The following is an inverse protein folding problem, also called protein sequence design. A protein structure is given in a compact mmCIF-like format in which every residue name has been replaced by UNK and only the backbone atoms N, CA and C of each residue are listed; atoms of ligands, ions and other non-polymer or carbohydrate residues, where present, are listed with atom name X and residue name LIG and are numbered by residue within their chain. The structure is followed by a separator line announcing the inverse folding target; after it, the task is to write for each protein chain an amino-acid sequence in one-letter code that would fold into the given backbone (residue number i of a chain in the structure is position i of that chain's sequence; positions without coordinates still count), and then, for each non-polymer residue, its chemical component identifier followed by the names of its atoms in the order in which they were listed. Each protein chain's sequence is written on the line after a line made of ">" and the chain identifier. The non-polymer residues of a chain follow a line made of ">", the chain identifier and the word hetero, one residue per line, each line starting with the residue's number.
data_IF_614828791108
#
_entry.id   IF_614828791108
#
_cell.length_a   1.000
_cell.length_b   1.000
_cell.length_c   1.000
_cell.angle_alpha   90.00
_cell.angle_beta   90.00
_cell.angle_gamma   90.00
#
_symmetry.space_group_name_H-M   'P 1'
#
loop_
_entity.id
_entity.type
_entity.pdbx_description
1 polymer ?
#
# COMPACT_ATOMS: atom_id res chain seq x y z
N UNK A 1 30.21 47.77 53.63
CA UNK A 1 29.72 46.66 54.31
C UNK A 1 28.99 45.80 53.50
N UNK A 2 28.86 45.36 52.67
CA UNK A 2 28.02 44.32 51.83
C UNK A 2 26.87 44.28 52.00
N UNK A 3 25.57 44.33 51.28
CA UNK A 3 25.71 42.54 50.18
C UNK A 3 25.10 43.28 49.04
N UNK A 4 26.08 42.48 47.98
CA UNK A 4 25.23 41.90 46.58
C UNK A 4 24.38 41.16 46.84
N UNK A 5 22.57 41.43 46.07
CA UNK A 5 21.82 40.54 46.05
C UNK A 5 22.66 40.06 44.47
N UNK A 6 22.71 38.93 44.50
CA UNK A 6 22.78 37.97 43.34
C UNK A 6 21.22 37.38 43.18
N UNK A 7 20.46 37.73 41.74
CA UNK A 7 19.38 37.38 41.36
C UNK A 7 19.64 36.19 40.91
N UNK A 8 19.68 34.94 41.46
CA UNK A 8 19.16 33.92 40.71
C UNK A 8 18.56 33.50 39.82
N UNK A 9 18.38 34.00 38.29
CA UNK A 9 17.83 33.57 37.11
C UNK A 9 17.74 32.08 36.98
N UNK A 10 16.75 31.76 37.77
CA UNK A 10 16.24 30.20 37.53
C UNK A 10 15.54 29.95 35.78
N UNK A 11 16.06 29.90 35.02
CA UNK A 11 15.69 30.00 33.72
C UNK A 11 15.41 28.23 33.56
N UNK A 12 13.97 28.14 33.47
CA UNK A 12 13.71 27.17 33.17
C UNK A 12 13.62 26.54 31.79
N UNK A 13 14.69 25.87 31.41
CA UNK A 13 14.79 25.25 30.21
C UNK A 13 13.74 24.53 30.05
N UNK A 14 12.98 24.96 29.69
CA UNK A 14 12.21 23.86 28.73
C UNK A 14 12.59 23.28 27.98
N UNK A 15 12.82 21.91 28.43
CA UNK A 15 13.14 20.72 27.58
C UNK A 15 12.04 20.85 26.73
N UNK A 16 12.33 20.79 25.27
CA UNK A 16 11.52 20.75 24.03
C UNK A 16 11.54 18.76 23.96
N UNK A 17 10.88 18.48 24.64
CA UNK A 17 10.39 17.20 24.04
C UNK A 17 10.02 17.38 22.82
N UNK A 18 10.47 17.05 21.98
CA UNK A 18 9.44 16.69 20.44
C UNK A 18 8.85 15.19 21.02
N UNK A 19 7.60 15.15 21.62
CA UNK A 19 7.04 14.61 21.64
C UNK A 19 5.68 14.14 20.28
N UNK A 20 5.33 12.71 19.99
CA UNK A 20 4.72 12.80 18.53
C UNK A 20 3.46 12.98 18.63
N UNK A 21 2.64 13.78 17.53
CA UNK A 21 1.43 14.53 17.32
C UNK A 21 1.45 15.84 18.12
N UNK A 22 0.80 16.25 17.14
CA UNK A 22 0.84 17.91 17.45
C UNK A 22 -0.93 17.79 17.96
N UNK A 23 -0.77 18.48 19.30
CA UNK A 23 -1.89 18.25 19.85
C UNK A 23 -3.03 19.13 19.42
N UNK A 24 -3.13 20.38 18.48
CA UNK A 24 -3.88 21.01 17.91
C UNK A 24 -4.37 20.25 16.80
N UNK A 25 -5.56 20.35 16.01
CA UNK A 25 -6.63 19.57 15.38
C UNK A 25 -6.05 20.67 13.51
N UNK A 26 -5.22 20.18 12.77
CA UNK A 26 -4.78 21.19 11.79
C UNK A 26 -6.21 21.76 10.85
N UNK A 27 -7.49 20.79 10.96
CA UNK A 27 -8.88 21.29 10.35
C UNK A 27 -9.69 21.10 11.25
N UNK A 28 -10.79 22.28 11.13
CA UNK A 28 -12.02 21.80 12.05
C UNK A 28 -12.69 20.88 11.47
N UNK A 29 -13.46 19.94 12.13
CA UNK A 29 -13.97 19.03 11.76
C UNK A 29 -15.64 19.43 11.98
N UNK A 30 -16.73 18.92 11.20
CA UNK A 30 -17.85 19.16 11.19
C UNK A 30 -18.35 19.21 12.76
N UNK A 31 -18.97 20.48 12.55
CA UNK A 31 -19.58 20.18 13.95
C UNK A 31 -20.92 19.79 14.45
N UNK A 32 -20.48 18.96 15.99
CA UNK A 32 -21.45 18.19 16.45
C UNK A 32 -21.57 16.70 15.49
N UNK A 33 -20.12 16.22 14.94
CA UNK A 33 -20.22 15.03 14.41
C UNK A 33 -20.48 14.09 15.40
N UNK A 34 -21.18 13.51 14.82
CA UNK A 34 -21.91 12.19 15.07
C UNK A 34 -21.65 10.61 13.74
N UNK A 35 -20.68 10.23 15.17
CA UNK A 35 -19.72 9.21 14.07
C UNK A 35 -21.00 7.98 13.79
N UNK A 36 -22.04 7.27 14.52
CA UNK A 36 -23.02 6.76 14.16
C UNK A 36 -23.64 6.87 12.42
N UNK A 37 -23.89 7.85 12.81
CA UNK A 37 -24.30 8.40 11.65
C UNK A 37 -24.08 8.76 10.24
N UNK A 38 -22.18 8.31 10.35
CA UNK A 38 -20.90 8.56 9.17
C UNK A 38 -20.94 6.84 9.17
N UNK A 39 -21.76 5.33 9.81
CA UNK A 39 -21.22 4.22 9.95
C UNK A 39 -22.14 4.22 8.53
N UNK A 40 -21.30 3.31 7.88
CA UNK A 40 -21.76 2.08 6.60
C UNK A 40 -21.59 2.81 5.12
N UNK A 41 -22.52 2.34 4.52
CA UNK A 41 -21.37 2.52 3.08
C UNK A 41 -21.17 4.26 2.22
N UNK A 42 -20.32 4.32 1.72
CA UNK A 42 -20.37 5.72 1.11
C UNK A 42 -19.21 4.77 -0.33
N UNK A 43 -19.53 5.76 -1.21
CA UNK A 43 -18.73 5.79 -2.51
C UNK A 43 -17.88 6.84 -2.61
N UNK A 44 -16.60 6.24 -2.99
CA UNK A 44 -15.61 7.21 -3.48
C UNK A 44 -15.53 8.24 -4.50
N UNK A 45 -16.22 9.46 -5.19
CA UNK A 45 -16.78 9.98 -5.97
C UNK A 45 -15.55 10.88 -6.63
N UNK A 46 -15.46 11.61 -6.22
CA UNK A 46 -14.14 12.95 -6.82
C UNK A 46 -12.84 12.94 -5.76
N UNK A 47 -11.90 13.10 -5.97
CA UNK A 47 -10.42 13.18 -4.69
C UNK A 47 -9.38 13.83 -5.76
N UNK A 48 -8.83 14.58 -4.78
CA UNK A 48 -7.30 15.61 -5.37
C UNK A 48 -6.54 15.47 -4.48
N UNK A 49 -5.45 15.23 -4.88
CA UNK A 49 -4.20 15.91 -4.33
C UNK A 49 -2.50 16.10 -4.53
N UNK A 50 -2.33 16.81 -3.64
CA UNK A 50 -0.90 17.63 -4.12
C UNK A 50 0.20 16.49 -4.29
N UNK A 51 0.19 15.18 -4.20
CA UNK A 51 0.86 14.39 -3.90
C UNK A 51 1.54 14.16 -5.27
N UNK A 52 2.87 14.49 -5.67
CA UNK A 52 3.58 14.36 -6.80
C UNK A 52 3.17 13.00 -7.82
N UNK A 53 3.15 12.10 -7.20
CA UNK A 53 2.95 11.02 -7.42
C UNK A 53 1.35 10.85 -8.25
N UNK A 54 0.80 11.61 -7.57
CA UNK A 54 -1.17 11.59 -8.16
C UNK A 54 -1.43 12.66 -8.87
N UNK A 55 -0.48 13.37 -9.50
CA UNK A 55 -0.35 14.43 -10.09
C UNK A 55 0.04 13.83 -11.40
N UNK A 56 1.46 13.51 -11.42
CA UNK A 56 1.98 12.14 -12.47
C UNK A 56 1.04 11.40 -13.19
N UNK A 57 0.59 10.55 -12.44
CA UNK A 57 -0.50 9.08 -12.51
C UNK A 57 -1.71 9.14 -12.64
N UNK A 58 -2.57 10.57 -13.03
CA UNK A 58 -4.03 10.46 -13.14
C UNK A 58 -4.30 9.62 -13.89
N UNK A 59 -4.86 8.65 -13.26
CA UNK A 59 -5.46 7.48 -14.20
C UNK A 59 -6.96 6.91 -14.24
N UNK A 60 -7.67 7.07 -15.21
CA UNK A 60 -8.79 6.82 -15.36
C UNK A 60 -9.55 5.77 -13.98
N UNK A 61 -10.09 6.51 -13.10
CA UNK A 61 -10.73 5.67 -12.19
C UNK A 61 -11.98 5.36 -11.71
N UNK A 62 -12.61 4.34 -11.62
CA UNK A 62 -13.99 3.95 -10.88
C UNK A 62 -14.23 4.53 -9.45
N UNK A 63 -15.44 4.50 -9.52
CA UNK A 63 -16.03 4.91 -8.47
C UNK A 63 -16.41 3.15 -7.68
N UNK A 64 -15.61 3.41 -6.11
CA UNK A 64 -15.40 2.15 -5.53
C UNK A 64 -16.21 2.74 -4.25
N UNK A 65 -16.86 1.79 -3.72
CA UNK A 65 -17.13 1.81 -1.91
C UNK A 65 -16.11 1.67 -0.87
N UNK A 66 -16.49 2.89 0.34
CA UNK A 66 -15.67 2.47 1.43
C UNK A 66 -17.08 2.28 2.45
N UNK A 67 -16.78 0.75 3.36
CA UNK A 67 -17.69 1.11 4.20
C UNK A 67 -16.93 1.16 5.69
N UNK A 68 -17.76 1.56 6.36
CA UNK A 68 -17.54 2.00 8.11
C UNK A 68 -18.44 1.10 8.72
N UNK A 69 -17.72 0.43 9.65
CA UNK A 69 -18.45 -0.34 10.89
C UNK A 69 -17.37 -0.10 12.37
N UNK A 70 -18.25 -0.42 13.61
CA UNK A 70 -17.73 -0.99 14.50
C UNK A 70 -16.84 -2.07 14.79
N UNK A 71 -15.42 -1.22 15.54
CA UNK A 71 -14.94 -2.26 15.97
C UNK A 71 -15.44 -3.32 16.98
N UNK A 72 -14.51 -3.86 17.71
CA UNK A 72 -15.22 -5.14 18.34
C UNK A 72 -14.20 -3.95 19.70
N UNK A 73 -13.04 -2.93 19.28
CA UNK A 73 -12.45 -2.23 20.04
C UNK A 73 -13.30 -0.77 20.34
N UNK A 74 -13.57 -0.57 21.38
CA UNK A 74 -14.59 0.97 21.56
C UNK A 74 -13.52 1.77 21.10
N UNK A 75 -12.31 1.98 20.55
CA UNK A 75 -11.24 2.98 19.99
C UNK A 75 -10.97 2.88 18.69
N UNK A 76 -11.59 1.74 18.07
CA UNK A 76 -11.39 1.75 16.68
C UNK A 76 -12.80 1.80 15.63
N UNK A 77 -11.93 1.75 14.68
CA UNK A 77 -13.41 1.83 13.56
C UNK A 77 -13.23 1.05 12.21
N UNK A 78 -13.19 0.23 11.93
CA UNK A 78 -13.11 -0.78 11.04
C UNK A 78 -13.89 -0.09 9.64
N UNK A 79 -12.16 -0.30 8.54
CA UNK A 79 -12.96 0.01 7.18
C UNK A 79 -12.52 -1.08 5.86
N UNK A 80 -13.54 -1.03 5.30
CA UNK A 80 -14.05 -2.17 3.83
C UNK A 80 -14.11 -1.08 2.67
N UNK A 81 -12.64 -0.61 2.01
CA UNK A 81 -13.04 -0.24 0.55
C UNK A 81 -12.38 -1.59 -0.04
N UNK A 82 -13.46 -0.94 -1.13
CA UNK A 82 -14.12 -2.10 -2.37
C UNK A 82 -13.83 -1.23 -3.83
N UNK A 83 -12.46 -1.92 -4.73
CA UNK A 83 -12.10 -1.09 -5.52
C UNK A 83 -12.19 -1.90 -6.80
N UNK A 84 -12.25 -1.10 -8.14
CA UNK A 84 -11.70 -2.34 -9.49
C UNK A 84 -10.62 -1.63 -10.36
N UNK A 85 -9.97 -2.45 -10.48
CA UNK A 85 -8.60 -2.02 -10.54
C UNK A 85 -8.01 -3.60 -12.36
N UNK A 86 -7.75 -2.44 -13.05
CA UNK A 86 -7.74 -3.51 -14.48
C UNK A 86 -8.83 -4.52 -14.81
N UNK A 87 -9.88 -4.05 -13.98
CA UNK A 87 -10.76 -5.26 -14.57
C UNK A 87 -11.46 -6.41 -13.45
N UNK A 88 -10.44 -6.42 -12.28
CA UNK A 88 -10.74 -7.22 -11.07
C UNK A 88 -10.75 -6.03 -10.19
N UNK A 89 -11.69 -6.87 -9.38
CA UNK A 89 -12.44 -6.73 -7.96
C UNK A 89 -11.75 -6.65 -6.91
N UNK A 90 -11.05 -5.42 -6.09
CA UNK A 90 -9.88 -5.47 -5.21
C UNK A 90 -10.78 -5.10 -4.12
N UNK A 91 -10.46 -5.57 -2.70
CA UNK A 91 -10.81 -5.38 -1.27
C UNK A 91 -9.89 -5.16 -0.32
N UNK A 92 -9.52 -4.06 0.37
CA UNK A 92 -8.79 -2.96 1.28
C UNK A 92 -9.89 -3.41 2.85
N UNK A 93 -9.35 -4.01 3.42
CA UNK A 93 -9.31 -4.05 4.74
C UNK A 93 -8.42 -2.75 5.82
N UNK A 94 -8.97 -2.27 6.72
CA UNK A 94 -8.30 -1.42 7.68
C UNK A 94 -8.75 -1.00 8.88
N UNK A 95 -8.21 -0.21 9.95
CA UNK A 95 -9.11 0.15 11.00
C UNK A 95 -8.35 1.24 11.27
N UNK A 96 -9.27 2.45 11.35
CA UNK A 96 -8.89 3.78 11.96
C UNK A 96 -8.89 4.15 13.47
N UNK A 97 -7.89 5.00 13.98
CA UNK A 97 -8.11 5.13 15.60
C UNK A 97 -9.18 6.18 15.48
N UNK A 98 -9.61 5.84 16.95
CA UNK A 98 -10.77 7.59 16.80
C UNK A 98 -9.80 8.40 17.93
N UNK A 99 -9.51 9.80 18.00
CA UNK A 99 -8.83 10.78 17.83
C UNK A 99 -9.95 11.23 19.12
N UNK A 100 -9.26 11.95 19.83
CA UNK A 100 -10.07 13.17 20.96
C UNK A 100 -11.05 13.74 20.36
N UNK A 101 -10.35 14.50 19.40
CA UNK A 101 -11.65 14.76 18.28
C UNK A 101 -12.44 14.64 17.51
N UNK A 102 -13.78 14.60 17.78
CA UNK A 102 -14.28 14.21 16.89
C UNK A 102 -14.99 14.12 15.68
N UNK A 103 -14.99 13.38 14.68
CA UNK A 103 -14.52 13.64 13.08
C UNK A 103 -13.46 13.61 12.53
N UNK A 104 -12.30 13.83 13.28
CA UNK A 104 -10.45 13.36 13.35
C UNK A 104 -10.53 11.60 13.55
N UNK A 105 -9.81 10.95 12.34
CA UNK A 105 -9.11 9.55 12.39
C UNK A 105 -7.96 9.51 12.10
N UNK A 106 -7.41 8.60 12.36
CA UNK A 106 -5.65 8.46 12.09
C UNK A 106 -5.58 6.82 11.99
N UNK A 107 -4.61 6.74 11.41
CA UNK A 107 -4.23 5.45 11.27
C UNK A 107 -2.86 5.76 10.59
N UNK A 108 -2.05 4.76 10.92
CA UNK A 108 -0.36 4.15 10.47
C UNK A 108 -0.61 3.79 8.85
N UNK A 109 0.06 4.13 8.00
CA UNK A 109 0.14 3.58 6.80
C UNK A 109 1.85 2.98 6.43
N UNK A 110 1.43 2.05 7.20
CA UNK A 110 2.77 0.68 7.00
C UNK A 110 3.33 1.12 5.95
N UNK A 111 3.15 0.89 4.61
CA UNK A 111 3.61 1.02 3.24
C UNK A 111 4.56 2.15 3.05
N UNK A 112 3.74 3.22 3.24
CA UNK A 112 4.35 4.59 3.27
C UNK A 112 5.63 4.95 4.13
N UNK A 113 5.26 4.22 5.54
CA UNK A 113 5.78 4.56 6.74
C UNK A 113 5.59 5.91 6.73
N UNK A 114 3.53 6.20 7.17
CA UNK A 114 3.58 7.16 6.40
C UNK A 114 2.33 7.13 7.94
N UNK A 115 2.10 8.43 8.86
CA UNK A 115 1.33 8.82 9.70
C UNK A 115 -0.47 9.50 8.77
N UNK A 116 -1.51 9.08 8.32
CA UNK A 116 -2.56 9.58 8.26
C UNK A 116 -3.32 10.04 9.02
N UNK A 117 -3.70 11.50 9.04
CA UNK A 117 -4.97 11.80 9.92
C UNK A 117 -5.73 12.48 8.83
N UNK A 118 -7.23 12.14 8.92
CA UNK A 118 -8.25 11.87 8.36
C UNK A 118 -9.59 13.02 8.91
N UNK A 119 -9.62 14.00 8.20
CA UNK A 119 -10.59 14.80 8.57
C UNK A 119 -12.06 15.25 8.36
N UNK A 120 -13.50 14.29 8.75
CA UNK A 120 -14.44 14.99 8.14
C UNK A 120 -14.81 16.15 8.55
N UNK A 121 -14.76 17.03 7.31
CA UNK A 121 -14.69 18.38 7.48
C UNK A 121 -16.44 19.11 7.32
N UNK A 122 -16.89 18.35 6.15
CA UNK A 122 -18.76 18.79 6.02
C UNK A 122 -19.09 16.96 5.71
N UNK A 123 -19.85 17.01 6.70
CA UNK A 123 -21.13 16.08 6.13
C UNK A 123 -22.36 15.88 6.71
N UNK A 124 -23.57 16.17 5.53
CA UNK A 124 -24.71 15.89 6.06
C UNK A 124 -25.27 14.13 6.33
N UNK A 125 -24.58 13.23 6.37
CA UNK A 125 -24.40 12.03 6.83
C UNK A 125 -25.33 11.62 5.64
N UNK A 126 -26.32 11.82 5.26
CA UNK A 126 -27.29 10.76 4.45
C UNK A 126 -27.01 11.37 3.19
N UNK A 127 -26.20 12.07 2.47
CA UNK A 127 -26.02 12.71 0.93
C UNK A 127 -24.70 12.39 0.68
N UNK A 128 -23.66 13.06 1.77
CA UNK A 128 -22.29 13.15 1.39
C UNK A 128 -21.70 13.75 2.07
N UNK A 129 -20.04 13.22 2.26
CA UNK A 129 -18.92 13.19 2.97
C UNK A 129 -17.83 14.48 2.56
N UNK A 130 -17.21 15.36 2.76
CA UNK A 130 -15.73 15.86 2.32
C UNK A 130 -15.04 15.57 3.47
N UNK A 131 -14.16 14.90 3.04
CA UNK A 131 -12.53 14.53 3.50
C UNK A 131 -11.33 15.11 3.46
N UNK A 132 -10.32 15.73 4.36
CA UNK A 132 -9.71 16.11 3.75
C UNK A 132 -8.41 14.97 4.56
N UNK A 133 -7.54 14.61 4.03
CA UNK A 133 -6.41 13.60 4.30
C UNK A 133 -5.10 14.84 4.56
N UNK A 134 -4.26 14.37 5.69
CA UNK A 134 -2.79 14.53 5.97
C UNK A 134 -2.05 13.45 6.38
N UNK A 135 -1.19 13.09 5.03
CA UNK A 135 0.05 12.39 5.11
C UNK A 135 1.27 12.71 5.18
N UNK A 136 1.39 12.67 6.42
CA UNK A 136 3.15 13.12 7.05
C UNK A 136 3.85 11.64 7.26
N UNK A 137 4.84 11.64 6.31
CA UNK A 137 5.91 10.75 6.22
C UNK A 137 7.21 11.28 7.22
N UNK A 138 7.72 10.38 8.27
CA UNK A 138 9.27 10.69 8.73
C UNK A 138 10.11 11.25 8.40
N UNK A 139 9.98 10.92 7.29
CA UNK A 139 11.72 11.65 6.25
C UNK A 139 11.22 12.16 4.94
N UNK A 140 9.99 12.72 4.90
CA UNK A 140 9.56 12.89 3.30
C UNK A 140 8.68 13.89 3.39
N UNK A 141 7.79 14.46 2.28
CA UNK A 141 7.47 15.39 1.85
C UNK A 141 5.45 15.21 2.54
N UNK A 142 4.87 16.06 2.91
CA UNK A 142 3.66 16.02 3.44
C UNK A 142 2.45 16.35 2.44
N UNK A 143 1.74 15.61 2.65
CA UNK A 143 0.96 15.72 1.33
C UNK A 143 -0.28 15.81 1.81
N UNK A 144 -1.21 16.79 1.37
CA UNK A 144 -2.94 16.51 1.53
C UNK A 144 -3.74 16.19 0.45
N UNK A 145 -4.77 15.43 0.89
CA UNK A 145 -5.61 15.18 -0.29
C UNK A 145 -6.75 15.02 0.45
N UNK A 146 -7.86 15.09 -0.68
CA UNK A 146 -9.36 15.70 -0.51
C UNK A 146 -10.31 14.77 -1.58
N UNK A 147 -11.23 14.46 -0.31
CA UNK A 147 -11.58 13.35 -1.33
C UNK A 147 -13.40 13.39 -0.98
N UNK A 148 -14.28 13.38 -1.47
CA UNK A 148 -15.37 13.61 -1.99
C UNK A 148 -16.49 12.04 -1.75
N UNK A 149 -17.20 11.94 -0.97
CA UNK A 149 -17.71 10.32 -0.70
C UNK A 149 -19.20 10.98 -0.63
N UNK A 150 -20.06 9.84 -0.90
CA UNK A 150 -21.78 10.15 -1.25
C UNK A 150 -22.23 9.25 -1.05
N UNK A 151 -23.22 9.32 -0.60
CA UNK A 151 -24.22 7.87 0.04
C UNK A 151 -24.68 7.20 -1.24
N UNK A 152 -24.60 8.01 -2.09
CA UNK A 152 -25.17 7.65 -4.04
C UNK A 152 -23.67 7.15 -4.86
N UNK A 153 -23.84 6.81 -6.03
CA UNK A 153 -22.83 6.49 -6.52
C UNK A 153 -22.61 8.16 -8.08
N UNK A 154 -23.62 8.88 -7.87
CA UNK A 154 -23.92 10.10 -8.49
C UNK A 154 -24.60 11.15 -7.50
N UNK A 155 -23.70 12.29 -7.31
CA UNK A 155 -24.11 13.55 -6.80
C UNK A 155 -24.62 14.29 -7.31
N UNK A 156 -25.32 15.29 -6.81
CA UNK A 156 -25.89 16.95 -7.57
C UNK A 156 -24.17 17.59 -7.84
N UNK A 157 -24.50 18.24 -8.82
CA UNK A 157 -23.15 19.22 -9.17
C UNK A 157 -23.00 19.93 -8.34
N UNK A 158 -23.97 20.49 -7.30
CA UNK A 158 -23.27 21.51 -6.44
C UNK A 158 -22.51 21.37 -5.64
N UNK A 159 -22.44 19.82 -5.52
CA UNK A 159 -21.17 19.33 -4.05
C UNK A 159 -20.08 19.09 -4.90
N UNK A 160 -20.20 18.91 -6.51
CA UNK A 160 -18.61 19.03 -7.02
C UNK A 160 -18.31 20.00 -7.39
N UNK A 161 -18.81 21.12 -7.19
CA UNK A 161 -18.31 22.81 -6.93
C UNK A 161 -17.88 23.08 -5.21
N UNK A 162 -18.56 22.62 -4.43
CA UNK A 162 -18.24 22.45 -3.01
C UNK A 162 -17.25 21.97 -2.72
N UNK A 163 -16.76 20.51 -3.55
CA UNK A 163 -15.87 19.92 -3.37
C UNK A 163 -13.99 20.55 -3.95
N UNK A 164 -14.65 21.16 -5.38
CA UNK A 164 -13.72 21.63 -6.39
C UNK A 164 -13.18 23.22 -5.37
N UNK A 165 -14.09 23.78 -4.52
CA UNK A 165 -13.78 24.81 -4.10
C UNK A 165 -13.21 24.24 -2.53
N UNK A 166 -13.26 23.70 -1.70
CA UNK A 166 -12.52 23.29 -0.96
C UNK A 166 -10.86 22.57 -1.44
N UNK A 167 -10.59 21.60 -2.29
CA UNK A 167 -9.16 21.70 -3.07
C UNK A 167 -9.15 22.85 -2.75
N UNK A 168 -9.21 23.91 -3.64
CA UNK A 168 -9.00 25.11 -4.08
C UNK A 168 -8.41 26.11 -2.49
N UNK A 169 -9.21 25.53 -1.60
CA UNK A 169 -8.52 26.34 -0.32
C UNK A 169 -7.43 25.61 0.15
N UNK A 170 -7.80 24.16 -0.28
CA UNK A 170 -5.84 23.76 -0.15
C UNK A 170 -4.78 23.94 -1.03
N UNK A 171 -5.06 24.78 -1.56
CA UNK A 171 -3.96 25.28 -2.48
C UNK A 171 -3.87 24.24 -3.95
N UNK A 172 -4.68 23.29 -4.07
CA UNK A 172 -4.23 22.94 -4.88
C UNK A 172 -5.05 23.26 -6.36
N UNK A 173 -4.32 22.80 -7.59
CA UNK A 173 -4.99 23.33 -8.94
C UNK A 173 -5.85 22.27 -9.03
N UNK A 174 -7.32 22.73 -10.04
CA UNK A 174 -8.18 21.85 -10.67
C UNK A 174 -8.22 20.78 -11.59
N UNK A 175 -6.75 20.72 -12.20
CA UNK A 175 -5.79 19.47 -12.93
C UNK A 175 -5.74 18.45 -12.07
N UNK A 176 -5.66 18.87 -10.64
CA UNK A 176 -5.01 17.70 -9.95
C UNK A 176 -6.53 16.81 -9.30
N UNK A 177 -7.51 17.28 -9.89
CA UNK A 177 -8.74 17.01 -9.22
C UNK A 177 -9.62 16.11 -10.33
N UNK A 178 -9.73 14.39 -9.58
CA UNK A 178 -10.00 12.94 -10.44
C UNK A 178 -11.97 13.01 -10.13
N UNK A 179 -12.84 12.91 -10.90
CA UNK A 179 -13.90 12.83 -10.49
C UNK A 179 -13.82 11.09 -11.61
N UNK A 180 -14.72 10.40 -10.49
CA UNK A 180 -14.61 8.64 -11.08
C UNK A 180 -15.79 8.65 -11.72
N UNK A 181 -15.71 7.20 -12.67
CA UNK A 181 -16.76 7.00 -13.24
C UNK A 181 -17.59 6.17 -12.56
N UNK A 182 -19.18 5.67 -13.08
CA UNK A 182 -19.82 5.15 -12.12
C UNK A 182 -19.86 4.05 -13.19
N UNK A 183 -19.25 2.71 -12.83
CA UNK A 183 -19.63 1.26 -13.71
C UNK A 183 -20.40 0.53 -12.62
N UNK A 184 -21.28 0.83 -11.50
CA UNK A 184 -21.94 0.09 -10.56
C UNK A 184 -20.73 -0.68 -9.87
N UNK A 185 -21.29 -2.00 -8.65
CA UNK A 185 -20.39 -2.07 -7.82
C UNK A 185 -19.59 -3.47 -8.40
N UNK A 186 -18.33 -3.20 -8.36
CA UNK A 186 -17.36 -4.08 -8.35
C UNK A 186 -17.53 -5.33 -6.87
N UNK A 187 -17.90 -6.64 -7.27
CA UNK A 187 -18.34 -7.55 -6.43
C UNK A 187 -17.47 -8.54 -6.66
N UNK A 188 -16.12 -8.67 -4.92
CA UNK A 188 -15.39 -9.62 -5.22
C UNK A 188 -16.23 -11.02 -6.04
N UNK A 189 -15.63 -11.83 -6.66
CA UNK A 189 -16.19 -13.23 -7.08
C UNK A 189 -17.20 -13.06 -9.00
N UNK A 190 -17.19 -12.31 -9.00
CA UNK A 190 -18.27 -12.23 -10.18
C UNK A 190 -17.58 -11.78 -11.67
N UNK A 191 -17.09 -12.73 -12.01
CA UNK A 191 -17.05 -12.82 -13.57
C UNK A 191 -17.61 -11.58 -14.52
N UNK A 192 -17.09 -10.48 -14.30
CA UNK A 192 -17.71 -9.42 -15.49
C UNK A 192 -17.24 -10.23 -16.96
N UNK A 193 -18.46 -10.80 -17.72
CA UNK A 193 -18.31 -11.12 -19.33
C UNK A 193 -17.81 -9.86 -19.73
N UNK A 194 -17.07 -9.32 -19.69
CA UNK A 194 -16.63 -8.11 -21.13
C UNK A 194 -15.68 -8.64 -21.41
N UNK A 195 -15.70 -8.70 -23.15
CA UNK A 195 -14.89 -9.37 -24.08
C UNK A 195 -13.68 -8.13 -24.12
N UNK A 196 -11.95 -8.34 -24.41
CA UNK A 196 -11.04 -8.11 -24.68
C UNK A 196 -11.46 -6.88 -25.65
N UNK A 197 -11.32 -5.60 -25.30
CA UNK A 197 -11.72 -4.26 -26.32
C UNK A 197 -10.37 -4.36 -26.54
N UNK A 198 -9.86 -4.83 -27.65
CA UNK A 198 -8.44 -4.83 -28.28
C UNK A 198 -8.44 -3.12 -29.16
N UNK A 199 -7.69 -2.74 -28.18
CA UNK A 199 -7.09 -1.00 -28.58
C UNK A 199 -5.65 -1.13 -29.12
N UNK A 200 -5.41 -0.82 -30.60
CA UNK A 200 -4.08 -1.20 -30.71
C UNK A 200 -3.52 -0.09 -30.18
N UNK A 201 -2.46 -0.84 -29.97
CA UNK A 201 -0.89 -0.12 -29.07
C UNK A 201 -0.12 0.16 -30.02
N UNK A 202 0.38 1.78 -29.76
CA UNK A 202 0.80 2.82 -30.36
C UNK A 202 2.05 2.57 -30.06
N UNK A 203 3.74 2.48 -30.88
CA UNK A 203 4.63 2.49 -30.50
C UNK A 203 5.33 3.19 -29.90
N UNK A 204 5.89 3.24 -28.23
CA UNK A 204 6.46 4.28 -27.32
C UNK A 204 8.02 3.15 -27.17
N UNK A 205 8.60 3.80 -27.43
CA UNK A 205 10.60 4.18 -27.34
C UNK A 205 10.59 3.95 -26.38
N UNK A 206 11.28 2.68 -25.61
CA UNK A 206 11.65 2.45 -24.06
C UNK A 206 12.80 3.50 -23.79
N UNK A 207 12.55 4.41 -22.98
CA UNK A 207 13.74 5.34 -21.89
C UNK A 207 13.58 4.32 -20.41
N UNK A 208 14.20 3.59 -19.79
CA UNK A 208 14.34 2.84 -18.97
C UNK A 208 13.88 3.67 -17.68
N UNK A 209 12.49 3.14 -16.99
CA UNK A 209 12.21 3.86 -16.00
C UNK A 209 13.49 3.33 -14.69
N UNK A 210 13.94 4.33 -13.98
CA UNK A 210 14.83 4.64 -12.76
C UNK A 210 13.60 4.14 -11.72
N UNK A 211 13.84 3.09 -10.94
CA UNK A 211 13.68 2.63 -9.79
C UNK A 211 13.12 4.15 -9.14
N UNK A 212 12.04 4.08 -8.34
CA UNK A 212 11.91 4.82 -6.91
C UNK A 212 10.14 5.21 -7.03
N UNK A 213 10.10 5.33 -5.70
CA UNK A 213 9.15 5.57 -4.99
C UNK A 213 7.55 5.83 -5.44
N UNK A 214 6.64 5.35 -4.97
CA UNK A 214 5.06 5.21 -5.11
C UNK A 214 4.53 6.15 -4.29
N UNK A 215 2.89 6.19 -4.53
CA UNK A 215 1.73 7.07 -3.36
C UNK A 215 0.80 5.92 -3.25
N UNK A 216 0.21 5.90 -1.90
CA UNK A 216 -0.58 4.73 -1.70
C UNK A 216 -1.76 4.39 -1.50
N UNK A 217 -2.29 4.27 -3.51
CA UNK A 217 -2.98 3.68 -3.69
C UNK A 217 -2.38 2.63 -4.45
N UNK A 218 -1.50 1.67 -3.84
CA UNK A 218 -1.30 0.20 -4.96
C UNK A 218 -1.01 -0.51 -3.52
N UNK A 219 -1.79 -1.81 -3.21
CA UNK A 219 -1.48 -2.79 -2.92
C UNK A 219 -1.47 -3.73 -4.23
N UNK A 220 0.13 -4.71 -3.89
CA UNK A 220 0.21 -5.48 -3.57
C UNK A 220 0.63 -5.78 -2.00
N UNK A 221 0.88 -6.29 -1.28
CA UNK A 221 1.53 -6.48 0.02
C UNK A 221 3.10 -6.48 -0.52
N UNK A 222 4.09 -5.59 -0.71
CA UNK A 222 5.07 -6.03 -0.18
C UNK A 222 5.50 -5.83 1.32
N UNK A 223 5.76 -6.60 1.85
CA UNK A 223 6.39 -6.68 3.68
C UNK A 223 7.77 -5.94 3.22
N UNK A 224 8.20 -4.91 3.62
CA UNK A 224 9.42 -4.23 3.19
C UNK A 224 10.52 -5.23 3.81
N UNK A 225 11.37 -4.90 3.24
CA UNK A 225 13.17 -5.20 3.23
C UNK A 225 13.54 -5.81 4.23
N UNK A 226 12.49 -4.90 5.84
CA UNK A 226 12.97 -5.87 7.20
C UNK A 226 12.51 -6.67 7.61
N UNK A 227 11.26 -7.47 6.32
CA UNK A 227 10.20 -8.33 6.76
C UNK A 227 11.74 -9.86 5.74
N UNK A 228 12.73 -9.41 5.20
CA UNK A 228 13.58 -10.27 4.40
C UNK A 228 14.80 -10.39 5.02
N UNK A 229 15.04 -9.42 5.83
CA UNK A 229 16.42 -9.34 6.67
C UNK A 229 16.40 -9.41 7.95
N UNK A 230 15.19 -9.14 8.48
CA UNK A 230 15.02 -9.66 10.21
C UNK A 230 15.32 -11.31 10.51
N UNK A 231 15.49 -11.56 11.64
CA UNK A 231 15.46 -13.38 11.59
C UNK A 231 14.49 -13.53 12.12
N UNK A 232 13.77 -15.21 12.03
CA UNK A 232 12.70 -15.55 12.66
C UNK A 232 12.76 -15.47 13.80
N UNK A 233 11.11 -15.17 14.15
CA UNK A 233 10.59 -14.89 15.33
C UNK A 233 9.58 -15.47 16.24
N UNK A 234 9.64 -16.46 16.86
CA UNK A 234 8.35 -17.71 16.81
C UNK A 234 7.66 -16.25 17.86
N UNK A 235 7.44 -15.36 18.75
CA UNK A 235 6.86 -14.81 19.43
C UNK A 235 6.96 -15.39 20.72
N UNK A 236 6.12 -14.96 22.16
CA UNK A 236 6.32 -15.64 23.27
C UNK A 236 5.13 -16.32 23.39
N UNK A 237 4.32 -16.30 22.73
CA UNK A 237 2.70 -17.46 23.05
C UNK A 237 2.76 -18.79 22.34
N UNK A 238 2.31 -19.75 22.79
CA UNK A 238 2.55 -21.06 22.60
C UNK A 238 2.04 -22.15 21.36
N UNK A 239 1.50 -21.07 20.51
CA UNK A 239 0.87 -21.98 19.23
C UNK A 239 2.20 -22.76 18.26
N UNK A 240 1.67 -23.58 17.76
CA UNK A 240 2.80 -23.95 17.27
C UNK A 240 2.44 -24.54 15.28
N UNK A 241 2.41 -23.19 15.10
CA UNK A 241 2.04 -22.75 13.33
C UNK A 241 3.17 -22.61 12.56
N UNK A 242 3.20 -23.62 11.61
CA UNK A 242 4.40 -23.73 10.84
C UNK A 242 4.19 -22.60 9.42
N UNK A 243 5.20 -21.71 9.49
CA UNK A 243 5.56 -21.11 8.64
C UNK A 243 6.57 -20.82 7.93
N UNK A 244 7.40 -19.61 7.28
CA UNK A 244 8.20 -19.47 6.48
C UNK A 244 8.84 -18.48 6.54
N UNK A 245 9.98 -17.95 6.95
CA UNK A 245 11.37 -17.07 6.90
C UNK A 245 12.25 -17.04 5.88
N UNK A 246 12.61 -15.88 5.25
CA UNK A 246 13.37 -15.91 4.27
C UNK A 246 14.63 -15.87 4.84
N UNK A 247 15.43 -16.51 4.39
CA UNK A 247 17.30 -15.94 4.85
C UNK A 247 18.20 -15.60 3.69
N UNK A 248 18.38 -14.51 4.03
CA UNK A 248 19.05 -13.53 3.37
C UNK A 248 20.48 -14.14 2.52
N UNK A 249 21.65 -14.53 3.49
CA UNK A 249 22.31 -15.62 3.51
C UNK A 249 22.60 -16.75 2.65
N UNK A 250 21.30 -17.72 2.28
CA UNK A 250 21.20 -18.49 1.83
C UNK A 250 20.57 -18.58 0.86
N UNK A 251 19.63 -16.77 0.52
CA UNK A 251 18.68 -16.70 -0.85
C UNK A 251 17.75 -17.61 -0.97
N UNK A 252 17.08 -18.25 0.25
CA UNK A 252 15.94 -19.30 0.52
C UNK A 252 14.70 -19.01 1.42
N UNK A 253 13.99 -19.32 1.18
CA UNK A 253 13.31 -19.69 2.12
C UNK A 253 12.95 -20.64 3.23
N UNK A 254 12.78 -20.42 4.46
CA UNK A 254 13.29 -22.07 5.50
C UNK A 254 11.89 -22.37 6.41
N UNK A 255 11.24 -23.32 6.80
CA UNK A 255 10.61 -23.59 7.55
C UNK A 255 10.80 -23.32 8.80
N UNK A 256 9.49 -22.53 9.87
CA UNK A 256 9.72 -22.47 11.34
C UNK A 256 8.88 -22.75 11.93
N UNK A 257 8.82 -22.55 13.19
CA UNK A 257 7.52 -22.72 13.67
C UNK A 257 7.02 -21.06 14.85
N UNK A 258 5.96 -20.67 14.39
CA UNK A 258 5.25 -19.71 15.05
C UNK A 258 4.35 -19.77 16.20
N UNK A 259 4.15 -18.94 17.38
CA UNK A 259 3.83 -19.24 18.53
C UNK A 259 2.52 -18.50 18.13
N UNK A 260 1.95 -17.96 17.12
CA UNK A 260 0.64 -17.60 16.72
C UNK A 260 0.43 -16.04 17.56
N UNK A 261 1.00 -15.55 18.07
CA UNK A 261 1.34 -13.86 18.19
C UNK A 261 2.37 -13.04 18.06
N UNK A 262 2.42 -11.53 18.47
CA UNK A 262 3.75 -10.85 18.19
C UNK A 262 4.70 -11.78 17.25
N UNK A 263 6.01 -11.40 17.24
CA UNK A 263 6.97 -11.68 15.95
C UNK A 263 7.30 -10.77 15.39
N UNK A 264 7.79 -10.95 14.48
CA UNK A 264 8.24 -10.24 13.01
C UNK A 264 7.61 -10.31 11.86
N UNK A 265 8.10 -9.82 11.00
CA UNK A 265 7.43 -9.58 9.33
C UNK A 265 8.42 -10.69 8.75
N UNK A 266 9.38 -11.50 9.16
CA UNK A 266 9.53 -12.56 8.52
C UNK A 266 9.35 -13.87 8.63
N UNK A 267 8.35 -13.59 8.36
CA UNK A 267 6.71 -14.85 8.56
C UNK A 267 5.70 -14.72 7.70
N UNK A 268 6.18 -15.76 6.54
CA UNK A 268 4.90 -15.90 5.80
C UNK A 268 4.05 -17.20 5.67
N UNK A 269 3.16 -17.13 5.30
CA UNK A 269 2.48 -18.93 5.32
C UNK A 269 2.46 -19.87 4.67
N UNK A 270 3.10 -18.70 3.32
CA UNK A 270 3.56 -20.09 2.01
C UNK A 270 5.25 -19.69 1.83
N UNK A 271 5.60 -20.71 1.13
CA UNK A 271 6.80 -20.55 0.93
C UNK A 271 6.78 -19.64 -0.62
N UNK A 272 5.71 -19.60 -1.18
CA UNK A 272 5.49 -18.84 -2.50
C UNK A 272 5.47 -17.66 -2.15
N UNK A 273 4.65 -17.03 -1.33
CA UNK A 273 4.33 -15.71 -0.72
C UNK A 273 5.63 -15.34 0.34
N UNK A 274 6.66 -16.12 0.43
CA UNK A 274 8.29 -15.68 0.91
C UNK A 274 9.26 -15.38 -0.09
N UNK A 275 9.45 -16.41 -1.19
CA UNK A 275 9.78 -16.03 -2.41
C UNK A 275 8.95 -14.24 -3.23
N UNK A 276 7.98 -14.63 -3.19
CA UNK A 276 7.71 -13.39 -4.15
C UNK A 276 8.06 -12.12 -3.26
N UNK A 277 7.95 -12.16 -1.94
CA UNK A 277 8.37 -10.85 -1.41
C UNK A 277 10.03 -10.59 -1.43
N UNK A 278 10.50 -11.53 -0.81
CA UNK A 278 12.33 -11.51 -0.45
C UNK A 278 13.21 -12.00 -1.41
N UNK A 279 12.54 -12.42 -2.35
CA UNK A 279 13.95 -13.03 -3.68
C UNK A 279 14.40 -12.01 -4.41
N UNK A 280 15.17 -11.75 -4.58
CA UNK A 280 16.16 -10.59 -5.41
C UNK A 280 16.91 -11.43 -7.00
N UNK A 281 17.38 -10.76 -7.50
CA UNK A 281 18.11 -11.15 -8.61
C UNK A 281 19.31 -12.01 -8.41
N UNK A 282 19.90 -12.13 -7.90
CA UNK A 282 21.11 -12.55 -6.98
C UNK A 282 20.54 -14.53 -6.85
N UNK A 283 19.12 -14.64 -7.08
CA UNK A 283 18.51 -15.49 -7.11
C UNK A 283 19.37 -16.96 -8.49
N UNK A 284 18.88 -15.59 -9.69
CA UNK A 284 19.18 -15.98 -10.60
C UNK A 284 20.92 -16.95 -11.22
N UNK A 285 21.81 -16.51 -10.16
CA UNK A 285 22.80 -17.03 -10.07
C UNK A 285 23.20 -18.22 -9.20
N UNK A 286 21.92 -18.55 -8.66
CA UNK A 286 22.33 -19.92 -7.82
C UNK A 286 22.04 -21.39 -8.48
N UNK A 287 22.51 -22.20 -8.04
CA UNK A 287 22.03 -23.80 -9.03
C UNK A 287 20.45 -24.11 -9.03
N UNK A 288 19.75 -24.78 -10.20
CA UNK A 288 18.21 -25.31 -10.16
C UNK A 288 18.29 -26.73 -8.66
N UNK A 289 17.76 -26.32 -7.61
CA UNK A 289 17.60 -26.84 -6.65
C UNK A 289 16.37 -27.91 -6.03
N UNK A 290 16.21 -29.07 -6.70
CA UNK A 290 15.03 -29.69 -6.55
C UNK A 290 14.88 -29.84 -4.85
N UNK A 291 15.84 -29.65 -4.17
CA UNK A 291 15.40 -29.78 -2.67
C UNK A 291 15.06 -31.28 -2.64
N UNK A 292 15.10 -31.93 -1.56
CA UNK A 292 15.23 -33.01 -0.48
C UNK A 292 14.27 -33.88 -0.51
N UNK A 293 12.73 -33.32 -0.95
CA UNK A 293 11.28 -34.09 -0.51
C UNK A 293 11.26 -34.28 -2.66
N UNK A 294 10.12 -35.25 -2.47
CA UNK A 294 10.21 -36.31 -3.41
C UNK A 294 8.72 -36.05 -4.55
N UNK A 295 7.82 -34.41 -3.79
CA UNK A 295 7.40 -33.88 -4.98
C UNK A 295 7.77 -33.57 -6.54
N UNK A 296 6.39 -33.55 -7.52
CA UNK A 296 6.83 -33.03 -8.91
C UNK A 296 6.35 -32.10 -8.91
N UNK A 297 6.45 -31.31 -8.78
CA UNK A 297 6.11 -29.66 -8.90
C UNK A 297 6.87 -28.71 -10.01
N UNK A 298 5.80 -28.60 -11.17
CA UNK A 298 6.49 -28.36 -12.03
C UNK A 298 6.70 -26.30 -11.92
N UNK A 299 7.98 -25.93 -11.97
CA UNK A 299 7.99 -24.77 -12.12
C UNK A 299 9.20 -24.06 -13.01
N UNK A 300 9.75 -22.83 -12.72
CA UNK A 300 10.49 -22.35 -13.41
C UNK A 300 12.20 -22.13 -12.75
N UNK A 301 12.95 -22.43 -13.48
CA UNK A 301 14.71 -21.68 -12.85
C UNK A 301 15.12 -21.22 -13.59
N UNK A 302 16.09 -20.38 -13.73
CA UNK A 302 16.98 -19.84 -14.57
C UNK A 302 18.28 -20.73 -14.71
N UNK A 303 19.04 -21.60 -16.05
CA UNK A 303 19.79 -21.77 -16.16
C UNK A 303 20.76 -20.90 -16.52
N UNK A 304 21.64 -20.25 -15.91
CA UNK A 304 22.98 -20.02 -16.33
C UNK A 304 23.93 -20.39 -17.32
N UNK A 305 23.46 -21.28 -17.18
CA UNK A 305 24.70 -22.01 -18.63
C UNK A 305 23.62 -22.02 -19.68
N UNK A 306 23.00 -21.47 -20.14
CA UNK A 306 22.23 -21.63 -21.26
C UNK A 306 21.57 -19.85 -21.13
N UNK A 307 21.70 -19.11 -20.48
CA UNK A 307 21.00 -17.36 -19.92
C UNK A 307 19.52 -18.22 -20.30
N UNK A 308 19.08 -18.87 -20.22
CA UNK A 308 16.83 -19.53 -20.33
C UNK A 308 16.79 -19.78 -19.00
N UNK A 309 15.52 -19.48 -19.18
CA UNK A 309 14.39 -19.84 -17.95
C UNK A 309 13.92 -21.05 -18.56
N UNK A 310 14.15 -22.34 -17.46
CA UNK A 310 14.12 -23.72 -18.19
C UNK A 310 13.19 -23.89 -16.95
N UNK A 311 11.78 -25.02 -17.83
CA UNK A 311 10.95 -25.77 -16.55
C UNK A 311 11.91 -26.93 -16.07
N UNK A 312 11.45 -26.90 -14.64
CA UNK A 312 12.18 -27.95 -13.78
C UNK A 312 11.41 -28.58 -12.52
N UNK A 313 11.65 -29.88 -11.73
CA UNK A 313 11.08 -30.64 -10.94
C UNK A 313 11.55 -30.09 -9.69
N UNK A 314 10.33 -29.81 -9.19
CA UNK A 314 10.69 -28.81 -7.87
C UNK A 314 10.06 -30.14 -6.94
N UNK A 315 10.94 -30.69 -5.69
CA UNK A 315 10.38 -31.50 -4.96
C UNK A 315 9.47 -31.13 -3.63
N UNK A 316 9.17 -29.95 -3.79
CA UNK A 316 8.13 -29.43 -2.76
C UNK A 316 8.73 -29.37 -1.38
N UNK A 317 9.73 -29.17 -1.16
CA UNK A 317 10.02 -28.47 0.25
C UNK A 317 11.94 -27.93 0.24
N UNK A 318 12.01 -27.18 0.67
CA UNK A 318 13.60 -26.42 0.98
C UNK A 318 13.99 -26.13 -0.70
N UNK A 319 15.34 -26.06 -1.44
CA UNK A 319 15.72 -25.38 -2.37
C UNK A 319 16.08 -24.23 -2.34
N UNK A 320 16.58 -23.32 -3.00
CA UNK A 320 17.24 -22.20 -2.83
C UNK A 320 16.01 -21.24 -4.22
N UNK A 321 16.54 -19.82 -3.81
CA UNK A 321 15.50 -18.74 -4.24
C UNK A 321 15.58 -18.98 -6.12
N UNK A 322 16.43 -19.72 -6.75
CA UNK A 322 16.51 -20.33 -8.10
C UNK A 322 15.00 -20.35 -8.52
N UNK A 323 13.83 -20.17 -8.40
CA UNK A 323 12.82 -21.18 -8.36
C UNK A 323 11.42 -20.22 -8.39
N UNK A 324 11.01 -20.24 -9.94
CA UNK A 324 9.95 -19.07 -10.24
C UNK A 324 8.47 -20.11 -10.32
N UNK A 325 7.12 -18.99 -10.41
CA UNK A 325 6.03 -19.78 -10.22
C UNK A 325 5.36 -19.43 -12.00
N UNK A 326 5.77 -18.74 -12.85
CA UNK A 326 5.93 -18.82 -14.63
C UNK A 326 7.05 -18.59 -15.00
N UNK A 327 7.02 -18.80 -16.46
CA UNK A 327 8.52 -18.38 -17.10
C UNK A 327 8.85 -16.94 -17.11
N UNK A 328 7.83 -16.26 -17.17
CA UNK A 328 7.51 -14.56 -17.47
C UNK A 328 8.10 -14.22 -15.98
N UNK A 329 7.78 -14.49 -14.96
CA UNK A 329 8.45 -14.25 -13.77
C UNK A 329 10.15 -14.49 -13.75
N UNK A 330 10.20 -16.12 -14.02
CA UNK A 330 11.99 -15.91 -14.32
C UNK A 330 12.38 -14.84 -15.33
N UNK A 331 12.11 -14.85 -16.62
CA UNK A 331 12.71 -13.94 -17.40
C UNK A 331 12.67 -12.35 -17.09
N UNK A 332 11.45 -11.76 -16.54
CA UNK A 332 11.57 -10.31 -16.14
C UNK A 332 12.68 -10.48 -14.82
N UNK A 333 12.57 -11.43 -13.63
CA UNK A 333 13.66 -11.61 -12.78
C UNK A 333 14.96 -11.75 -13.38
N UNK A 334 15.64 -12.45 -14.50
CA UNK A 334 16.76 -12.77 -14.73
C UNK A 334 17.27 -12.15 -15.83
N UNK A 335 16.77 -11.11 -16.42
CA UNK A 335 16.93 -10.01 -17.51
C UNK A 335 17.16 -11.17 -18.72
N UNK A 336 16.23 -11.85 -19.30
CA UNK A 336 16.48 -12.97 -20.75
C UNK A 336 16.14 -12.25 -21.66
N UNK A 337 17.09 -11.45 -22.24
CA UNK A 337 16.79 -10.83 -23.53
C UNK A 337 16.74 -11.64 -24.80
N UNK A 338 15.56 -11.72 -25.49
CA UNK A 338 14.74 -12.41 -26.46
C UNK A 338 15.76 -12.11 -27.87
N UNK A 339 16.77 -13.54 -27.89
CA UNK A 339 17.01 -13.79 -29.48
C UNK A 339 16.49 -12.64 -30.69
N UNK A 340 16.79 -11.68 -30.65
CA UNK A 340 15.95 -10.29 -31.89
C UNK A 340 16.81 -9.38 -31.63
N UNK A 341 17.51 -9.27 -30.52
CA UNK A 341 17.83 -7.23 -30.12
C UNK A 341 19.30 -7.20 -30.74
N UNK A 342 20.10 -8.05 -31.49
CA UNK A 342 21.45 -8.05 -31.69
C UNK A 342 21.38 -7.18 -33.31
N UNK A 343 20.33 -7.24 -33.86
CA UNK A 343 20.08 -6.12 -34.99
C UNK A 343 19.95 -4.58 -34.80
N UNK A 344 20.13 -3.78 -33.69
CA UNK A 344 20.16 -2.57 -33.69
C UNK A 344 20.88 -2.62 -32.87
N UNK A 345 22.40 -2.86 -32.82
CA UNK A 345 23.41 -2.20 -31.91
C UNK A 345 24.43 -2.87 -33.32
N UNK A 346 24.38 -2.59 -34.40
CA UNK A 346 25.37 -2.13 -35.75
C UNK A 346 24.51 -1.25 -36.61
N UNK A 347 25.05 0.30 -36.66
CA UNK A 347 24.80 0.93 -37.53
C UNK A 347 23.44 2.26 -36.63
N UNK A 348 23.83 3.18 -35.94
CA UNK A 348 25.15 4.31 -36.20
C UNK A 348 25.85 4.78 -35.19
#
# INVERSE_FOLDING_TARGET
>A
MLPVFVVLLLGCVEFLHAGPLASEPAFQTQENFDLNRLLGKWYDIASASDCPWRRKHKTHSLVGSLELQRSDSPNTLDMTRTMSRQGVCKVITGSYELTETPGRFYYHSVKWSADVDAYVVHTNYDEYALVIMLQQQRHGNKTTSVKLYGRQRELRPTLIEDFKTLVAEQGMSADTISIKENKGDCVPGQQTNTPPETKPRARRTAALPTVEEGSGDDMPVFRGAESCTAKQDTGPCFGMFQRFSYNSSLMACQQFVYGGCMGNQNNFETEKECLQTCRTEAACRLPMDPGPCNAALELWAFDAATGKCVAFKYGGCNGNGNKFYSQKECEEYCGVTRDGDEEFLKVN
#
